data_IF_869326805659
#
_entry.id   IF_869326805659
#
_cell.length_a   1.000
_cell.length_b   1.000
_cell.length_c   1.000
_cell.angle_alpha   90.00
_cell.angle_beta   90.00
_cell.angle_gamma   90.00
#
_symmetry.space_group_name_H-M   'P 1'
#
loop_
_entity.id
_entity.type
_entity.pdbx_description
1 polymer ?
#
# COMPACT_ATOMS: atom_id res chain seq x y z
N UNK A 1 -14.62 -6.41 -5.50
CA UNK A 1 -14.37 -7.40 -5.04
C UNK A 1 -15.08 -8.05 -4.65
N UNK A 2 -16.58 -7.57 -3.79
CA UNK A 2 -17.73 -8.77 -3.21
C UNK A 2 -17.75 -9.95 -4.00
N UNK A 3 -18.07 -9.51 -5.36
CA UNK A 3 -18.20 -10.57 -5.99
C UNK A 3 -17.17 -11.78 -5.86
N UNK A 4 -16.18 -11.72 -5.59
CA UNK A 4 -14.65 -12.68 -4.99
C UNK A 4 -14.73 -12.88 -3.23
N UNK A 5 -15.41 -11.56 -2.74
CA UNK A 5 -15.81 -11.59 -1.23
C UNK A 5 -14.17 -11.89 -0.31
N UNK A 6 -14.53 -11.49 0.81
CA UNK A 6 -13.65 -11.95 2.16
C UNK A 6 -12.43 -12.50 1.41
N UNK A 7 -12.79 -13.61 0.85
CA UNK A 7 -11.58 -14.65 1.13
C UNK A 7 -10.73 -14.45 -0.06
N UNK A 8 -11.21 -13.46 -1.32
CA UNK A 8 -10.30 -13.29 -2.11
C UNK A 8 -9.43 -12.28 -1.97
N UNK A 9 -10.04 -11.18 -1.20
CA UNK A 9 -9.22 -10.08 -0.83
C UNK A 9 -8.30 -10.48 0.25
N UNK A 10 -8.47 -11.14 1.09
CA UNK A 10 -7.80 -11.92 2.14
C UNK A 10 -6.50 -12.74 1.34
N UNK A 11 -6.61 -13.49 0.24
CA UNK A 11 -5.71 -14.22 -0.75
C UNK A 11 -4.20 -12.99 -1.20
N UNK A 12 -5.32 -12.01 -1.70
CA UNK A 12 -4.44 -11.36 -2.21
C UNK A 12 -3.40 -10.27 -1.37
N UNK A 13 -3.99 -9.90 -0.45
CA UNK A 13 -3.46 -9.21 0.95
C UNK A 13 -1.82 -10.26 1.19
N UNK A 14 -2.42 -11.71 1.21
CA UNK A 14 -1.81 -12.34 1.89
C UNK A 14 -0.50 -12.42 0.79
N UNK A 15 -0.45 -12.42 -0.53
CA UNK A 15 0.06 -12.47 -1.90
C UNK A 15 1.15 -11.47 -1.95
N UNK A 16 0.76 -10.26 -1.19
CA UNK A 16 1.37 -9.03 -1.19
C UNK A 16 2.12 -8.83 0.07
N UNK A 17 2.00 -9.68 0.88
CA UNK A 17 2.94 -9.80 2.27
C UNK A 17 4.50 -10.21 1.67
N UNK A 18 4.15 -11.58 1.11
CA UNK A 18 4.80 -12.38 0.35
C UNK A 18 5.74 -11.58 -0.74
N UNK A 19 4.85 -11.02 -1.68
CA UNK A 19 5.78 -10.31 -2.44
C UNK A 19 6.62 -9.14 -1.83
N UNK A 20 6.33 -8.43 -1.21
CA UNK A 20 6.93 -7.22 -0.50
C UNK A 20 8.06 -8.39 0.47
N UNK A 21 8.11 -9.28 1.16
CA UNK A 21 9.40 -9.76 1.41
C UNK A 21 10.28 -10.11 0.91
N UNK A 22 9.26 -10.87 -0.73
CA UNK A 22 10.45 -11.23 -1.60
C UNK A 22 11.23 -9.97 -2.29
N UNK A 23 10.50 -8.90 -2.59
CA UNK A 23 10.65 -7.69 -3.38
C UNK A 23 11.80 -6.79 -1.98
N UNK A 24 12.54 -7.45 -1.35
CA UNK A 24 13.24 -6.40 -0.77
C UNK A 24 14.67 -6.16 -1.31
N UNK A 25 14.86 -6.52 -2.63
CA UNK A 25 16.05 -5.71 -3.18
C UNK A 25 15.32 -5.09 -4.76
N UNK A 26 13.92 -4.53 -4.56
CA UNK A 26 13.30 -3.42 -5.28
C UNK A 26 13.09 -1.89 -4.67
N UNK A 27 14.03 -1.33 -5.59
CA UNK A 27 14.25 -0.33 -5.02
C UNK A 27 13.40 0.44 -4.34
N UNK A 28 12.10 0.52 -4.73
CA UNK A 28 11.02 0.99 -4.52
C UNK A 28 10.18 0.97 -3.44
N UNK A 29 10.60 0.37 -2.94
CA UNK A 29 9.66 -1.16 -1.69
C UNK A 29 11.09 -1.29 -0.78
N UNK A 30 11.90 -1.52 -1.09
CA UNK A 30 13.27 -2.43 0.26
C UNK A 30 13.43 -1.29 0.80
N UNK A 31 13.20 0.32 0.37
CA UNK A 31 13.80 0.72 1.91
C UNK A 31 12.56 0.85 2.78
N UNK A 32 11.38 0.85 2.75
CA UNK A 32 10.11 0.94 3.14
C UNK A 32 10.06 -0.49 4.30
N UNK A 33 10.65 -1.43 3.74
CA UNK A 33 10.40 -2.48 4.80
C UNK A 33 11.97 -2.62 5.75
N UNK A 34 13.15 -2.27 5.19
CA UNK A 34 13.99 -2.21 5.90
C UNK A 34 13.96 -1.65 6.98
N UNK A 35 13.24 -0.26 7.17
CA UNK A 35 13.01 0.13 8.24
C UNK A 35 11.99 -0.11 9.15
N UNK A 36 11.41 -1.40 9.18
CA UNK A 36 10.49 -1.97 10.04
C UNK A 36 11.07 -2.38 10.45
N UNK A 37 12.68 -2.74 10.90
CA UNK A 37 13.43 -3.68 11.71
C UNK A 37 13.22 -2.89 13.34
N UNK A 38 13.28 -1.60 12.71
CA UNK A 38 13.84 -0.49 13.80
C UNK A 38 12.96 0.00 14.66
N UNK A 39 11.32 0.09 14.15
CA UNK A 39 10.45 0.85 14.21
C UNK A 39 10.31 0.88 15.11
N UNK A 40 9.35 2.36 15.93
CA UNK A 40 8.65 2.24 17.35
C UNK A 40 7.26 1.39 17.12
N UNK A 41 6.80 0.74 18.38
CA UNK A 41 5.95 -0.78 18.22
C UNK A 41 4.72 0.37 17.90
N UNK A 42 4.24 1.28 17.68
CA UNK A 42 3.53 1.71 17.16
C UNK A 42 3.47 1.91 15.46
N UNK A 43 4.50 2.61 15.24
CA UNK A 43 4.86 2.89 13.82
C UNK A 43 4.88 1.28 13.23
N UNK A 44 5.06 0.40 14.03
CA UNK A 44 5.24 -0.96 13.22
C UNK A 44 3.51 -1.74 13.07
N UNK A 45 3.13 -1.11 13.94
CA UNK A 45 1.13 -2.08 14.49
C UNK A 45 0.44 -1.31 12.70
N UNK A 46 0.95 0.24 13.32
CA UNK A 46 0.05 0.61 11.64
C UNK A 46 0.47 0.07 9.98
N UNK A 47 1.96 -0.08 10.30
CA UNK A 47 2.82 -0.45 8.87
C UNK A 47 1.82 -1.59 8.70
N UNK A 48 1.56 -2.71 9.90
CA UNK A 48 0.90 -4.56 9.80
C UNK A 48 -0.49 -4.19 9.52
N UNK A 49 -1.41 -3.34 9.68
CA UNK A 49 -2.52 -3.00 9.58
C UNK A 49 -2.35 -2.39 7.88
N UNK A 50 -1.88 -1.65 7.68
CA UNK A 50 -1.75 -1.11 6.18
C UNK A 50 -1.81 -2.40 5.74
N UNK A 51 -0.78 -3.30 5.81
CA UNK A 51 -0.22 -4.71 5.07
C UNK A 51 -0.88 -5.74 4.81
N UNK A 52 -1.77 -5.93 5.96
CA UNK A 52 -2.91 -6.35 6.03
C UNK A 52 -4.17 -6.36 5.46
N UNK A 53 -4.20 -4.93 5.42
CA UNK A 53 -5.88 -4.30 3.89
C UNK A 53 -5.34 -3.26 3.94
N UNK A 54 -4.89 -3.04 2.74
CA UNK A 54 -4.34 -2.08 1.87
C UNK A 54 -5.73 -1.07 1.68
N UNK A 55 -6.49 -2.26 1.11
CA UNK A 55 -7.96 -1.61 0.46
C UNK A 55 -8.81 -0.46 1.41
N UNK A 56 -8.58 -1.20 3.12
CA UNK A 56 -9.46 -0.79 3.70
C UNK A 56 -10.00 0.95 3.70
N UNK A 57 -10.55 1.59 4.17
CA UNK A 57 -11.07 2.82 4.18
C UNK A 57 -10.30 3.73 5.25
N UNK A 58 -8.53 3.36 4.98
CA UNK A 58 -7.91 4.12 5.91
C UNK A 58 -7.93 5.52 5.87
N UNK A 59 -7.71 6.16 6.91
CA UNK A 59 -7.70 7.62 7.07
C UNK A 59 -6.38 8.23 8.00
N UNK A 60 -5.86 9.29 8.07
CA UNK A 60 -5.28 9.49 9.04
C UNK A 60 -5.64 8.94 10.56
N UNK A 61 -6.94 9.62 10.85
CA UNK A 61 -7.19 9.53 12.31
C UNK A 61 -7.79 7.66 12.28
N UNK A 62 -7.94 6.90 11.03
CA UNK A 62 -7.76 5.37 11.32
C UNK A 62 -6.63 4.71 11.75
N UNK A 63 -5.96 5.16 10.75
CA UNK A 63 -4.57 4.75 11.05
C UNK A 63 -3.80 5.30 12.51
N UNK A 64 -3.77 6.60 13.00
CA UNK A 64 -3.70 6.80 14.25
C UNK A 64 -4.04 5.79 15.06
N UNK A 65 -5.60 5.32 15.34
CA UNK A 65 -6.37 4.52 16.01
C UNK A 65 -5.52 2.92 16.40
N UNK A 66 -5.13 3.14 15.42
CA UNK A 66 -4.37 1.24 15.30
C UNK A 66 -3.29 1.58 16.74
N UNK A 67 -2.61 2.66 16.79
CA UNK A 67 -1.71 2.74 17.90
C UNK A 67 -2.06 3.42 19.14
N UNK A 68 -3.34 4.12 19.11
CA UNK A 68 -4.21 4.67 20.11
C UNK A 68 -3.37 5.83 20.44
N UNK A 69 -2.94 7.05 19.54
CA UNK A 69 -2.28 8.24 19.74
C UNK A 69 -2.93 8.99 18.73
N UNK A 70 -2.43 10.25 18.77
CA UNK A 70 -3.41 10.98 17.46
C UNK A 70 -2.85 11.19 16.56
N UNK A 71 -3.90 11.38 14.79
CA UNK A 71 -2.42 11.72 13.46
C UNK A 71 -1.68 12.47 13.69
N UNK A 72 -1.69 13.74 14.19
CA UNK A 72 -0.92 14.14 14.35
C UNK A 72 0.93 13.64 15.16
N UNK A 73 0.89 13.17 15.91
CA UNK A 73 1.24 12.37 17.00
C UNK A 73 2.27 11.16 15.99
N UNK A 74 1.21 9.96 15.05
CA UNK A 74 1.67 9.43 14.03
C UNK A 74 2.60 10.12 13.13
N UNK A 75 2.21 11.05 12.75
CA UNK A 75 2.50 11.62 11.29
C UNK A 75 4.25 12.12 12.08
N UNK A 76 4.67 12.12 13.49
CA UNK A 76 5.55 12.76 14.03
C UNK A 76 6.55 11.34 13.62
N UNK A 77 6.16 10.29 14.44
CA UNK A 77 6.66 9.46 14.53
C UNK A 77 7.17 8.32 13.10
N UNK A 78 6.20 8.30 12.44
CA UNK A 78 6.56 8.16 10.74
C UNK A 78 7.17 8.71 10.43
N UNK A 79 7.67 10.09 10.39
CA UNK A 79 8.48 10.84 10.14
C UNK A 79 10.11 10.50 10.27
N UNK A 80 10.31 10.23 11.82
CA UNK A 80 11.34 10.09 12.86
C UNK A 80 11.81 8.90 12.14
N UNK A 81 11.06 7.41 12.46
CA UNK A 81 11.22 6.41 12.50
C UNK A 81 10.98 5.93 10.61
N UNK A 82 10.77 6.31 10.27
CA UNK A 82 10.11 5.61 8.53
C UNK A 82 10.70 6.55 7.61
N UNK A 83 10.95 7.65 7.92
CA UNK A 83 11.13 9.03 6.72
C UNK A 83 10.20 9.28 5.86
N UNK A 84 8.39 8.65 6.41
CA UNK A 84 7.64 9.45 5.11
C UNK A 84 6.52 9.30 6.22
N UNK A 85 5.29 10.03 5.50
CA UNK A 85 4.05 10.17 6.40
C UNK A 85 3.33 8.54 6.41
N UNK A 86 2.39 8.79 7.26
CA UNK A 86 1.68 7.20 7.25
C UNK A 86 0.67 6.81 5.74
N UNK A 87 0.54 7.95 5.61
CA UNK A 87 -0.57 7.93 3.94
C UNK A 87 0.17 7.57 2.81
N UNK A 88 1.53 7.82 2.84
CA UNK A 88 2.55 7.56 1.99
C UNK A 88 2.99 6.35 1.78
N UNK A 89 3.31 5.96 3.55
CA UNK A 89 3.07 4.73 3.30
C UNK A 89 2.30 3.39 2.53
N UNK A 90 0.86 4.34 3.07
CA UNK A 90 0.14 3.55 2.28
C UNK A 90 -0.03 3.76 1.24
N UNK A 91 0.07 4.79 0.58
CA UNK A 91 -0.27 5.06 -1.00
C UNK A 91 0.97 3.78 -1.75
N UNK A 92 2.28 3.86 -1.28
CA UNK A 92 3.26 2.63 -1.46
C UNK A 92 2.85 1.34 -1.21
N UNK A 93 2.12 0.92 -0.74
CA UNK A 93 1.87 -0.28 -0.16
C UNK A 93 0.26 -0.49 -1.41
N UNK A 94 -0.23 0.59 -1.63
CA UNK A 94 -1.46 0.25 -2.44
C UNK A 94 -1.42 0.26 -4.37
N UNK A 95 0.09 1.19 -4.44
CA UNK A 95 0.68 1.12 -5.84
C UNK A 95 1.12 -0.18 -6.03
N UNK A 96 1.77 -1.20 -4.72
CA UNK A 96 2.64 -2.53 -4.75
C UNK A 96 1.41 -3.39 -5.24
N UNK A 97 0.10 -2.94 -4.69
CA UNK A 97 -0.92 -4.30 -4.84
C UNK A 97 -1.33 -4.01 -6.05
N UNK A 98 -1.39 -2.48 -6.78
CA UNK A 98 -2.10 -2.48 -8.24
C UNK A 98 -1.36 -3.01 -8.64
N UNK A 99 -0.11 -2.67 -8.95
CA UNK A 99 1.01 -3.29 -9.83
C UNK A 99 0.79 -4.75 -9.70
N UNK A 100 0.72 -5.66 -8.53
CA UNK A 100 0.61 -6.66 -8.66
C UNK A 100 -0.55 -7.25 -9.44
N UNK A 101 -1.65 -6.52 -9.02
CA UNK A 101 -3.24 -6.87 -9.80
C UNK A 101 -2.75 -7.04 -11.17
N UNK A 102 -2.49 -5.64 -11.83
CA UNK A 102 -2.06 -5.50 -12.83
C UNK A 102 -1.36 -6.52 -13.91
N UNK A 103 -0.03 -7.29 -13.60
CA UNK A 103 0.25 -8.19 -13.69
C UNK A 103 0.09 -9.39 -13.68
N UNK A 104 -0.66 -10.13 -12.46
CA UNK A 104 -0.78 -11.14 -12.39
C UNK A 104 -2.82 -11.58 -12.72
N UNK A 105 -3.43 -10.31 -13.08
CA UNK A 105 -4.90 -10.38 -13.49
C UNK A 105 -4.96 -9.66 -14.76
N UNK A 106 -6.19 -9.81 -15.26
CA UNK A 106 -6.70 -9.40 -16.64
C UNK A 106 -8.05 -8.30 -16.07
N UNK A 107 -8.20 -7.67 -14.61
CA UNK A 107 -8.51 -6.73 -14.43
C UNK A 107 -8.32 -5.37 -15.33
N UNK A 108 -9.78 -4.69 -15.40
CA UNK A 108 -9.27 -3.62 -16.25
C UNK A 108 -9.25 -2.44 -14.81
N UNK A 109 -8.87 -0.73 -15.19
CA UNK A 109 -7.98 -0.61 -14.02
C UNK A 109 -8.87 0.22 -13.02
N UNK A 110 -9.82 0.28 -13.74
CA UNK A 110 -10.82 0.84 -12.63
C UNK A 110 -11.31 -0.25 -11.78
N UNK A 111 -10.63 -1.37 -11.78
CA UNK A 111 -11.22 -2.45 -10.29
C UNK A 111 -9.72 -3.12 -10.04
N UNK A 112 -8.81 -2.43 -10.99
CA UNK A 112 -7.39 -2.55 -10.18
C UNK A 112 -7.47 -1.37 -9.10
N UNK A 113 -8.01 -0.29 -9.15
CA UNK A 113 -7.90 0.67 -8.72
C UNK A 113 -9.12 0.89 -7.14
N UNK A 114 -10.08 -0.31 -7.43
CA UNK A 114 -11.09 -0.33 -6.77
C UNK A 114 -10.38 -1.22 -5.18
N UNK A 115 -10.02 -2.22 -6.31
CA UNK A 115 -8.89 -3.75 -5.09
C UNK A 115 -7.89 -3.00 -4.31
N UNK A 116 -7.22 -2.35 -5.11
CA UNK A 116 -6.26 -1.37 -4.38
C UNK A 116 -6.20 -0.72 -3.27
N UNK A 117 -7.80 0.05 -3.32
CA UNK A 117 -7.87 0.99 -2.30
C UNK A 117 -7.85 2.16 -2.67
N UNK A 118 -8.17 2.64 -3.71
CA UNK A 118 -7.67 3.66 -4.51
C UNK A 118 -9.29 4.69 -5.10
N UNK A 119 -9.92 3.38 -4.78
CA UNK A 119 -11.76 4.05 -5.51
C UNK A 119 -11.80 4.25 -6.66
N UNK A 120 -11.16 4.92 -7.09
CA UNK A 120 -11.06 5.14 -8.53
C UNK A 120 -9.89 5.24 -9.45
N UNK A 121 -9.96 5.15 -10.98
CA UNK A 121 -8.36 4.38 -11.70
C UNK A 121 -7.86 6.16 -11.88
N UNK A 122 -8.64 7.61 -11.98
CA UNK A 122 -8.34 8.79 -11.56
C UNK A 122 -7.59 9.09 -10.56
N UNK A 123 -7.89 8.72 -9.21
CA UNK A 123 -6.66 8.95 -7.89
C UNK A 123 -5.68 8.14 -7.87
N UNK A 124 -6.34 6.37 -8.57
CA UNK A 124 -4.68 5.73 -8.71
C UNK A 124 -3.23 6.48 -9.69
N UNK A 125 -4.28 6.71 -10.82
CA UNK A 125 -3.13 7.39 -12.06
C UNK A 125 -2.64 8.72 -11.12
N UNK A 126 -3.09 9.48 -10.62
CA UNK A 126 -2.72 10.64 -9.39
C UNK A 126 -1.22 10.32 -8.75
N UNK A 127 -1.81 9.12 -7.99
CA UNK A 127 -1.06 8.97 -6.83
C UNK A 127 0.49 7.79 -7.87
N UNK A 128 0.14 7.06 -8.57
CA UNK A 128 0.97 6.59 -9.72
C UNK A 128 1.77 7.81 -10.11
N UNK A 129 1.73 8.67 -10.69
CA UNK A 129 2.50 9.96 -11.32
C UNK A 129 3.20 10.43 -10.00
N UNK A 130 2.44 10.45 -8.88
CA UNK A 130 3.43 11.37 -7.72
C UNK A 130 4.53 10.51 -7.04
N UNK A 131 4.36 8.92 -7.21
CA UNK A 131 5.14 8.03 -6.26
C UNK A 131 5.94 6.92 -7.16
N UNK A 132 5.93 6.81 -8.88
CA UNK A 132 6.19 5.77 -9.68
C UNK A 132 6.88 6.76 -11.05
N UNK A 133 7.28 5.83 -11.93
CA UNK A 133 7.77 6.47 -13.23
C UNK A 133 6.86 5.68 -13.85
N UNK A 134 6.72 6.87 -15.39
CA UNK A 134 5.41 5.86 -16.26
C UNK A 134 4.18 5.63 -16.04
N UNK A 135 2.92 5.08 -16.15
CA UNK A 135 1.61 4.76 -16.03
C UNK A 135 1.36 3.17 -15.47
N UNK A 136 0.10 3.18 -15.26
CA UNK A 136 -0.71 1.80 -14.54
C UNK A 136 -0.74 1.14 -15.72
N UNK A 137 -1.23 1.77 -17.41
CA UNK A 137 -1.37 1.28 -18.37
C UNK A 137 0.14 0.56 -19.14
N UNK A 138 1.03 1.50 -18.85
CA UNK A 138 2.56 1.06 -19.15
C UNK A 138 2.87 0.04 -18.51
N UNK A 139 2.53 -0.50 -17.35
CA UNK A 139 3.17 -1.71 -16.35
C UNK A 139 2.43 -2.52 -16.98
N UNK A 140 1.20 -2.38 -17.13
CA UNK A 140 0.61 -4.02 -18.11
C UNK A 140 1.18 -4.23 -19.51
N UNK A 141 1.48 -3.35 -20.56
CA UNK A 141 2.39 -3.89 -21.20
C UNK A 141 3.81 -3.14 -21.35
N UNK A 142 4.92 -3.77 -20.51
CA UNK A 142 6.34 -3.44 -20.47
C UNK A 142 6.86 -3.71 -21.73
N UNK A 143 7.75 -2.52 -21.99
CA UNK A 143 8.07 -2.54 -23.48
C UNK A 143 9.42 -4.04 -23.40
#
# INVERSE_FOLDING_TARGET
GRACGPRVASAVARDLVVYLRRAGTDPAISPWLDGRNHMHPGVHRVQDAIVHNPAAAWTPQTLAAQAHISARHLSRLFAEHAGCTPMDYLYRVRLALARELIRETRLDLEHVAERAGFGSAHHMRRVWRRHESGSPSAARHPA
#
